data_IF_048524931947
#
_entry.id   IF_048524931947
#
_cell.length_a   1.000
_cell.length_b   1.000
_cell.length_c   1.000
_cell.angle_alpha   90.00
_cell.angle_beta   90.00
_cell.angle_gamma   90.00
#
_symmetry.space_group_name_H-M   'P 1'
#
loop_
_entity.id
_entity.type
_entity.pdbx_description
1 polymer ?
#
# COMPACT_ATOMS: atom_id res chain seq x y z
N UNK A 1 -9.29 -13.92 -12.68
CA UNK A 1 -8.21 -12.60 -12.45
C UNK A 1 -6.51 -13.35 -12.36
N UNK A 2 -5.60 -12.45 -12.62
CA UNK A 2 -4.60 -12.81 -12.88
C UNK A 2 -3.20 -11.54 -12.30
N UNK A 3 -2.28 -12.11 -11.44
CA UNK A 3 -1.42 -11.51 -11.39
C UNK A 3 -0.90 -10.86 -12.78
N UNK A 4 -0.69 -9.15 -12.92
CA UNK A 4 0.23 -8.85 -13.65
C UNK A 4 1.88 -9.10 -13.49
N UNK A 5 2.27 -10.19 -14.79
CA UNK A 5 3.57 -10.37 -14.83
C UNK A 5 4.20 -9.56 -15.33
N UNK A 6 5.33 -8.97 -13.95
CA UNK A 6 6.26 -8.11 -14.26
C UNK A 6 7.67 -8.27 -14.50
N UNK A 7 7.89 -9.35 -14.23
CA UNK A 7 9.22 -10.20 -13.93
C UNK A 7 9.01 -11.32 -15.17
N UNK A 8 10.44 -11.47 -14.92
CA UNK A 8 10.85 -12.54 -16.55
C UNK A 8 10.44 -14.67 -15.65
N UNK A 9 10.80 -14.29 -14.78
CA UNK A 9 10.22 -15.31 -14.18
C UNK A 9 9.21 -15.46 -13.32
N UNK A 10 8.43 -16.48 -13.10
CA UNK A 10 6.92 -16.50 -12.50
C UNK A 10 7.19 -16.40 -10.80
N UNK A 11 8.48 -16.87 -10.98
CA UNK A 11 8.11 -17.05 -8.88
C UNK A 11 8.43 -15.70 -8.34
N UNK A 12 9.49 -14.98 -9.45
CA UNK A 12 9.69 -13.46 -8.89
C UNK A 12 8.15 -12.81 -8.79
N UNK A 13 6.94 -12.72 -9.82
CA UNK A 13 6.08 -12.01 -9.23
C UNK A 13 5.02 -11.82 -8.04
N UNK A 14 4.41 -10.96 -7.70
CA UNK A 14 3.93 -10.93 -6.34
C UNK A 14 2.44 -9.99 -6.74
N UNK A 15 1.36 -10.53 -6.08
CA UNK A 15 0.43 -9.94 -6.28
C UNK A 15 0.21 -8.35 -4.91
N UNK A 16 -0.06 -7.64 -5.79
CA UNK A 16 -0.07 -6.24 -5.24
C UNK A 16 -1.60 -6.28 -4.58
N UNK A 17 -1.41 -5.79 -3.52
CA UNK A 17 -2.28 -5.41 -2.19
C UNK A 17 -1.91 -4.77 -1.82
N UNK A 18 -3.75 -4.63 -0.65
CA UNK A 18 -3.27 -2.99 0.46
C UNK A 18 -4.40 -3.10 1.36
N UNK A 19 -4.10 -2.51 2.05
CA UNK A 19 -5.24 -2.01 3.22
C UNK A 19 -6.49 -1.22 3.07
N UNK A 20 -7.14 -1.85 2.37
CA UNK A 20 -8.29 -1.26 1.44
C UNK A 20 -9.44 -0.14 3.07
N UNK A 21 -9.83 -1.10 3.55
CA UNK A 21 -10.78 -0.44 4.90
C UNK A 21 -9.88 -0.61 6.31
N UNK A 22 -9.35 0.80 6.88
CA UNK A 22 -8.83 0.28 8.27
C UNK A 22 -9.32 1.32 9.23
N UNK A 23 -10.16 0.87 10.35
CA UNK A 23 -10.36 1.45 11.25
C UNK A 23 -9.06 1.89 12.35
N UNK A 24 -9.03 3.03 12.97
CA UNK A 24 -8.27 3.37 13.84
C UNK A 24 -9.49 4.45 15.08
N UNK A 25 -8.90 4.26 16.16
CA UNK A 25 -9.06 5.30 17.24
C UNK A 25 -8.29 6.10 17.93
N UNK A 26 -8.64 7.66 17.28
CA UNK A 26 -7.37 8.57 17.98
C UNK A 26 -7.11 8.46 19.49
N UNK A 27 -5.63 8.78 19.47
CA UNK A 27 -4.90 8.56 20.68
C UNK A 27 -5.76 9.45 22.06
N UNK A 28 -6.49 10.40 21.90
CA UNK A 28 -6.61 11.71 22.63
C UNK A 28 -8.58 11.47 22.50
N UNK A 29 -8.90 10.22 21.50
CA UNK A 29 -10.40 10.24 22.34
C UNK A 29 -10.80 10.02 23.75
N UNK A 30 -11.97 10.94 23.97
CA UNK A 30 -12.31 10.66 25.45
C UNK A 30 -13.55 9.71 25.66
N UNK A 31 -14.24 8.78 24.78
CA UNK A 31 -14.87 7.83 24.50
C UNK A 31 -14.43 6.69 24.14
N UNK A 32 -13.43 6.31 24.84
CA UNK A 32 -12.66 5.23 24.20
C UNK A 32 -13.26 3.79 24.36
N UNK A 33 -13.58 3.13 24.89
CA UNK A 33 -14.61 2.81 25.51
C UNK A 33 -15.90 2.43 24.54
N UNK A 34 -16.61 3.56 24.59
CA UNK A 34 -18.11 3.46 23.45
C UNK A 34 -17.27 2.86 22.11
N UNK A 35 -16.09 4.09 21.48
CA UNK A 35 -15.27 3.41 20.32
C UNK A 35 -15.23 2.35 20.11
N UNK A 36 -14.34 1.63 21.30
CA UNK A 36 -14.53 -0.08 21.04
C UNK A 36 -15.10 -1.04 21.00
N UNK A 37 -16.39 -0.53 21.43
CA UNK A 37 -17.79 -1.56 21.78
C UNK A 37 -18.00 -1.71 20.10
N UNK A 38 -18.20 -0.42 19.77
CA UNK A 38 -18.62 -0.31 17.85
C UNK A 38 -17.45 -1.02 17.09
N UNK A 39 -16.07 -1.22 17.40
CA UNK A 39 -14.76 -1.61 16.51
C UNK A 39 -15.04 -3.20 16.48
N UNK A 40 -15.34 -3.74 18.12
CA UNK A 40 -15.74 -5.39 18.33
C UNK A 40 -16.95 -5.47 17.52
N UNK A 41 -18.06 -4.69 17.61
CA UNK A 41 -18.86 -5.40 16.69
C UNK A 41 -18.38 -5.09 14.82
N UNK A 42 -18.00 -4.39 14.57
CA UNK A 42 -17.18 -4.62 13.14
C UNK A 42 -16.30 -5.58 13.09
N UNK A 43 -15.66 -6.22 13.61
CA UNK A 43 -14.37 -6.93 13.20
C UNK A 43 -15.02 -8.17 14.16
N UNK A 44 -16.48 -8.53 14.59
CA UNK A 44 -16.89 -9.77 14.93
C UNK A 44 -16.96 -10.45 13.26
N UNK A 45 -16.86 -12.03 13.29
CA UNK A 45 -16.93 -12.62 11.65
C UNK A 45 -18.28 -12.59 11.16
N UNK A 46 -19.28 -12.56 11.68
CA UNK A 46 -20.73 -12.37 10.97
C UNK A 46 -20.46 -11.10 10.19
N UNK A 47 -20.18 -9.61 10.82
CA UNK A 47 -19.78 -8.29 10.79
C UNK A 47 -19.02 -8.51 8.96
N UNK A 48 -17.91 -9.07 9.19
CA UNK A 48 -16.66 -9.06 8.48
C UNK A 48 -17.47 -9.67 6.88
N UNK A 49 -17.99 -10.66 7.63
CA UNK A 49 -18.43 -11.41 6.30
C UNK A 49 -19.72 -10.89 5.78
N UNK A 50 -20.45 -10.24 6.01
CA UNK A 50 -21.46 -9.54 5.44
C UNK A 50 -20.88 -8.39 4.52
N UNK A 51 -19.50 -7.55 5.32
CA UNK A 51 -18.71 -6.96 4.61
C UNK A 51 -18.08 -7.43 3.21
N UNK A 52 -17.73 -8.46 3.21
CA UNK A 52 -16.84 -9.22 2.36
C UNK A 52 -18.20 -9.84 1.14
N UNK A 53 -19.22 -9.89 1.13
CA UNK A 53 -20.43 -10.70 0.80
C UNK A 53 -20.56 -9.60 -0.38
N UNK A 54 -20.78 -8.26 0.61
CA UNK A 54 -21.42 -7.01 -0.61
C UNK A 54 -19.89 -6.54 -0.90
N UNK A 55 -18.81 -6.15 -0.55
CA UNK A 55 -17.68 -5.59 -1.34
C UNK A 55 -16.56 -6.02 -2.00
N UNK A 56 -16.88 -7.47 -1.69
CA UNK A 56 -15.68 -8.30 -2.18
C UNK A 56 -14.53 -8.02 -0.87
N UNK A 57 -13.23 -8.35 -1.50
CA UNK A 57 -12.03 -7.99 -0.20
C UNK A 57 -11.65 -9.48 -0.06
N UNK A 58 -10.79 -9.37 0.92
CA UNK A 58 -9.62 -10.56 1.26
C UNK A 58 -10.00 -10.06 3.30
N UNK A 59 -10.42 -10.71 3.91
CA UNK A 59 -10.14 -10.41 5.64
C UNK A 59 -8.26 -10.55 5.47
N UNK A 60 -8.21 -9.53 6.99
CA UNK A 60 -6.92 -9.40 7.54
C UNK A 60 -7.00 -10.34 8.79
N UNK A 61 -8.07 -10.51 9.21
CA UNK A 61 -8.10 -11.51 10.53
C UNK A 61 -8.23 -13.02 9.72
N UNK A 62 -7.62 -13.65 10.76
CA UNK A 62 -7.38 -15.28 11.03
C UNK A 62 -8.76 -15.60 11.48
N UNK A 63 -9.05 -16.64 10.39
CA UNK A 63 -10.39 -17.36 10.29
C UNK A 63 -10.73 -17.87 8.93
N UNK A 64 -11.99 -18.42 8.80
CA UNK A 64 -12.64 -18.93 7.90
C UNK A 64 -13.40 -18.35 6.84
N UNK A 65 -12.79 -17.27 5.92
CA UNK A 65 -13.00 -16.31 5.24
C UNK A 65 -13.11 -16.79 4.05
N UNK A 66 -14.06 -16.78 3.23
CA UNK A 66 -14.11 -17.04 1.29
C UNK A 66 -13.18 -16.16 1.07
N UNK A 67 -12.34 -17.15 0.06
CA UNK A 67 -11.87 -15.71 -1.13
C UNK A 67 -12.72 -15.67 -2.31
N UNK A 68 -13.59 -14.35 -2.64
CA UNK A 68 -14.49 -14.09 -3.45
C UNK A 68 -14.11 -15.10 -4.79
N UNK A 69 -14.82 -15.16 -5.83
CA UNK A 69 -14.89 -16.06 -6.75
C UNK A 69 -14.16 -15.04 -7.76
N UNK A 70 -14.33 -13.65 -7.89
CA UNK A 70 -13.08 -13.17 -8.72
C UNK A 70 -11.53 -12.81 -8.41
N UNK A 71 -11.32 -13.55 -7.28
CA UNK A 71 -10.03 -13.43 -6.41
C UNK A 71 -9.23 -15.23 -6.33
N UNK A 72 -10.19 -16.10 -7.42
CA UNK A 72 -9.93 -17.13 -7.04
C UNK A 72 -8.87 -17.58 -7.87
N UNK A 73 -8.42 -17.15 -8.74
CA UNK A 73 -7.09 -17.29 -9.54
C UNK A 73 -5.41 -16.63 -8.69
N UNK A 74 -6.16 -15.76 -8.01
CA UNK A 74 -4.95 -15.20 -7.39
C UNK A 74 -5.28 -16.13 -5.59
N UNK A 75 -5.50 -17.11 -5.57
CA UNK A 75 -5.18 -17.96 -4.29
C UNK A 75 -3.99 -18.36 -4.06
N UNK A 76 -3.54 -18.80 -4.75
CA UNK A 76 -1.93 -19.01 -4.33
C UNK A 76 -0.94 -18.14 -4.22
N UNK A 77 -1.28 -16.96 -4.59
CA UNK A 77 -0.30 -16.10 -4.27
C UNK A 77 -0.90 -15.28 -2.61
N UNK A 78 -2.50 -15.23 -1.94
CA UNK A 78 -2.86 -14.52 -0.99
C UNK A 78 -2.49 -15.91 -0.05
N UNK A 79 -2.89 -16.61 -0.66
CA UNK A 79 -2.47 -17.94 0.98
C UNK A 79 -1.01 -18.77 1.18
N UNK A 80 0.07 -17.84 -0.06
CA UNK A 80 1.34 -18.00 0.63
C UNK A 80 1.65 -16.75 0.90
N UNK A 81 1.07 -15.77 1.08
CA UNK A 81 1.22 -14.10 1.81
C UNK A 81 2.76 -13.76 0.15
N UNK A 82 2.28 -14.45 -0.92
CA UNK A 82 2.88 -13.83 -2.09
C UNK A 82 2.41 -12.38 -2.39
N UNK A 83 2.68 -11.71 -1.31
CA UNK A 83 1.98 -9.86 -1.67
C UNK A 83 2.99 -9.12 -1.47
N UNK A 84 3.07 -7.91 -1.94
CA UNK A 84 3.41 -6.52 -1.96
C UNK A 84 2.47 -4.91 -1.95
N UNK A 85 2.73 -4.29 -1.30
CA UNK A 85 2.22 -3.23 -0.98
C UNK A 85 2.01 -2.46 -2.04
N UNK A 86 1.11 -1.35 -2.21
CA UNK A 86 0.81 -0.25 -3.00
C UNK A 86 2.30 0.50 -3.58
N UNK A 87 2.90 0.85 -4.21
CA UNK A 87 4.45 1.42 -4.44
C UNK A 87 3.89 3.22 -4.04
N UNK A 88 2.81 3.29 -4.11
CA UNK A 88 2.57 4.73 -4.03
C UNK A 88 2.15 4.85 -2.44
N UNK A 89 2.09 4.01 -1.96
CA UNK A 89 1.96 4.39 -0.35
C UNK A 89 3.40 4.50 0.31
N UNK A 90 4.72 4.48 -0.33
CA UNK A 90 5.54 5.02 -0.05
C UNK A 90 6.09 6.56 -0.62
N UNK A 91 5.29 7.12 -1.67
CA UNK A 91 5.49 8.15 -2.33
C UNK A 91 4.96 9.62 -1.07
N UNK A 92 5.08 10.72 -1.03
CA UNK A 92 4.67 12.10 -0.46
C UNK A 92 3.60 12.25 -1.71
N UNK A 93 2.29 12.39 -0.88
CA UNK A 93 1.55 12.80 -1.55
C UNK A 93 1.41 14.14 -2.12
N UNK A 94 2.41 14.67 -1.59
CA UNK A 94 2.80 16.42 -2.56
C UNK A 94 3.51 15.98 -3.94
N UNK A 95 3.64 15.17 -4.03
CA UNK A 95 4.53 14.56 -5.49
C UNK A 95 3.31 14.59 -6.56
N UNK A 96 2.62 13.96 -5.88
CA UNK A 96 0.97 13.97 -7.66
C UNK A 96 1.62 13.14 -8.73
N UNK A 97 2.22 11.76 -7.95
CA UNK A 97 2.96 10.84 -9.03
C UNK A 97 2.04 9.91 -9.91
N UNK A 98 0.47 10.04 -9.54
CA UNK A 98 -0.71 9.96 -10.56
C UNK A 98 -0.53 11.33 -12.00
N UNK A 99 -0.42 12.20 -11.67
CA UNK A 99 -0.51 13.20 -12.59
C UNK A 99 0.84 13.06 -13.70
N UNK A 100 2.31 13.03 -12.66
CA UNK A 100 3.30 12.30 -13.24
C UNK A 100 3.15 11.25 -14.56
N UNK A 101 2.67 10.01 -14.18
CA UNK A 101 2.47 9.08 -14.31
C UNK A 101 1.35 9.16 -15.66
N UNK A 102 0.50 10.21 -15.51
CA UNK A 102 -0.20 10.30 -16.66
C UNK A 102 0.45 11.45 -17.93
N UNK A 103 1.14 12.35 -17.08
CA UNK A 103 2.21 13.27 -18.02
C UNK A 103 3.15 12.43 -19.15
N UNK A 104 3.74 11.11 -18.39
CA UNK A 104 4.30 10.54 -19.43
C UNK A 104 3.77 9.55 -20.29
N UNK A 105 2.72 8.94 -19.91
CA UNK A 105 2.02 8.17 -21.08
C UNK A 105 1.33 8.66 -22.10
N UNK A 106 1.52 9.99 -21.81
CA UNK A 106 0.70 11.20 -23.34
C UNK A 106 2.09 11.73 -24.05
N UNK A 107 2.87 11.62 -23.20
CA UNK A 107 4.64 12.24 -23.48
C UNK A 107 4.93 11.54 -24.84
N UNK A 108 4.82 11.99 -26.44
CA UNK A 108 5.35 10.75 -26.95
C UNK A 108 6.70 11.50 -27.92
N UNK A 109 7.44 11.85 -26.85
CA UNK A 109 9.09 12.35 -27.38
C UNK A 109 9.55 11.18 -27.55
N UNK A 110 10.64 10.82 -27.81
CA UNK A 110 11.88 9.80 -27.39
C UNK A 110 12.65 9.62 -26.35
N UNK A 111 12.15 11.12 -25.71
CA UNK A 111 12.99 11.38 -24.24
C UNK A 111 12.27 11.29 -22.88
N UNK A 112 10.55 10.36 -23.22
CA UNK A 112 9.84 10.86 -22.18
C UNK A 112 9.65 10.34 -21.29
N UNK A 113 10.92 9.06 -20.98
CA UNK A 113 10.90 8.33 -20.02
C UNK A 113 12.16 8.59 -19.20
N UNK A 114 12.99 9.27 -19.70
CA UNK A 114 14.13 10.44 -19.26
C UNK A 114 13.33 11.70 -18.21
N UNK A 115 12.66 12.21 -19.07
CA UNK A 115 11.55 13.49 -18.64
C UNK A 115 11.35 12.89 -17.02
N UNK A 116 10.56 11.83 -17.17
CA UNK A 116 9.67 11.30 -15.92
C UNK A 116 10.33 11.08 -14.19
N UNK A 117 12.02 10.68 -15.36
CA UNK A 117 12.53 9.85 -13.98
C UNK A 117 13.17 11.24 -13.40
N UNK A 118 14.13 12.23 -14.40
CA UNK A 118 14.63 13.49 -13.74
C UNK A 118 13.19 14.29 -12.75
N UNK A 119 12.43 14.00 -13.20
CA UNK A 119 11.13 14.90 -12.58
C UNK A 119 10.38 14.09 -11.04
N UNK A 120 10.73 12.53 -11.36
CA UNK A 120 10.23 11.69 -10.08
C UNK A 120 11.64 11.83 -8.97
N UNK A 121 12.76 11.98 -9.74
CA UNK A 121 13.86 11.84 -8.41
C UNK A 121 14.25 13.31 -8.01
N UNK A 122 13.94 14.20 -8.86
CA UNK A 122 13.71 15.61 -8.18
C UNK A 122 12.88 16.17 -7.49
N UNK A 123 11.54 15.45 -7.57
CA UNK A 123 10.29 15.51 -6.39
C UNK A 123 10.55 14.84 -5.46
N UNK A 124 11.13 13.37 -5.16
CA UNK A 124 11.50 12.78 -4.52
C UNK A 124 12.41 13.49 -3.64
N UNK A 125 13.38 14.38 -3.90
CA UNK A 125 14.31 14.68 -3.33
C UNK A 125 13.80 15.64 -2.46
N UNK A 126 13.19 16.87 -2.80
CA UNK A 126 12.30 18.08 -2.59
C UNK A 126 11.32 17.39 -1.47
N UNK A 127 10.23 16.86 -1.67
CA UNK A 127 9.00 16.34 -0.53
C UNK A 127 9.83 15.39 0.62
N UNK A 128 10.70 14.87 0.72
CA UNK A 128 11.46 13.89 1.09
C UNK A 128 12.81 14.59 2.12
N UNK A 129 12.66 16.70 1.96
CA UNK A 129 13.99 17.05 2.27
C UNK A 129 14.58 16.61 3.68
N UNK A 130 13.23 16.91 4.70
CA UNK A 130 13.36 17.12 5.63
C UNK A 130 13.00 15.29 7.14
N UNK A 131 12.76 14.33 6.39
CA UNK A 131 13.02 13.18 6.54
C UNK A 131 14.77 12.34 6.00
N UNK A 132 14.95 12.60 4.86
CA UNK A 132 16.29 12.40 4.29
C UNK A 132 17.38 13.20 5.25
N UNK A 133 17.72 14.47 5.59
CA UNK A 133 17.79 14.69 6.85
C UNK A 133 17.92 14.44 8.27
N UNK A 134 16.91 13.92 9.00
CA UNK A 134 16.36 13.41 9.55
C UNK A 134 17.28 11.95 10.00
N UNK A 135 17.10 11.32 8.68
CA UNK A 135 17.85 9.80 8.35
C UNK A 135 19.41 10.07 8.57
N UNK A 136 20.41 11.24 8.10
CA UNK A 136 21.52 11.53 7.63
C UNK A 136 21.72 11.73 9.10
N UNK A 137 21.33 12.64 10.39
CA UNK A 137 21.52 13.07 11.36
C UNK A 137 21.99 11.88 12.20
N UNK A 138 20.96 10.72 12.08
CA UNK A 138 20.99 9.84 13.09
C UNK A 138 22.06 8.97 12.45
N UNK A 139 22.37 8.76 11.36
CA UNK A 139 23.38 7.73 10.37
C UNK A 139 24.61 8.28 11.03
N UNK A 140 24.90 9.77 11.17
CA UNK A 140 26.02 10.13 11.95
C UNK A 140 26.28 9.70 13.55
N UNK A 141 25.20 10.04 13.75
CA UNK A 141 25.10 9.51 15.87
C UNK A 141 25.77 8.34 15.97
N UNK A 142 25.02 7.69 14.55
CA UNK A 142 25.46 5.82 15.24
C UNK A 142 27.08 6.06 14.86
N UNK A 143 27.14 6.73 13.68
CA UNK A 143 28.90 6.36 13.73
C UNK A 143 29.74 7.63 14.39
N UNK A 144 29.39 8.36 14.86
CA UNK A 144 30.20 9.13 16.40
C UNK A 144 30.18 7.49 17.59
N UNK A 145 29.04 6.97 17.49
CA UNK A 145 28.81 6.21 18.94
C UNK A 145 29.59 4.85 18.67
N UNK A 146 30.21 4.74 17.63
CA UNK A 146 31.26 3.51 17.63
C UNK A 146 32.98 4.03 17.78
#
# INVERSE_FOLDING_TARGET
SFTFPANDEESDNVLNSGIDLQFSVMKACKNKEAAYEVLKYLYDDETIQIYLDDQGGIACKDGDFAIPETLKDMRPYIENNRMADYQDHHYPSEMSVDAMIQTFLLDTSDNAQEKFLKRFDSGWKRYNRDLIRKVQDYQKEQEDAQ
#
